data_IF_056227662601
#
_entry.id   IF_056227662601
#
_cell.length_a   1.000
_cell.length_b   1.000
_cell.length_c   1.000
_cell.angle_alpha   90.00
_cell.angle_beta   90.00
_cell.angle_gamma   90.00
#
_symmetry.space_group_name_H-M   'P 1'
#
loop_
_entity.id
_entity.type
_entity.pdbx_description
1 polymer ?
#
# COMPACT_ATOMS: atom_id res chain seq x y z
N UNK A 1 -2.18 -15.86 -16.58
CA UNK A 1 -1.62 -14.76 -15.85
C UNK A 1 -0.80 -14.76 -15.12
N UNK A 2 0.31 -13.19 -15.15
CA UNK A 2 1.13 -13.35 -14.64
C UNK A 2 1.19 -12.26 -13.56
N UNK A 3 2.32 -12.47 -12.56
CA UNK A 3 2.91 -11.31 -11.80
C UNK A 3 4.11 -10.37 -11.74
N UNK A 4 3.88 -9.14 -12.18
CA UNK A 4 5.06 -8.39 -12.73
C UNK A 4 6.40 -8.88 -11.87
N UNK A 5 7.50 -9.00 -12.01
CA UNK A 5 8.22 -8.74 -11.91
C UNK A 5 8.76 -7.28 -10.94
N UNK A 6 10.13 -6.91 -10.27
CA UNK A 6 10.57 -5.67 -10.09
C UNK A 6 10.58 -5.03 -11.36
N UNK A 7 11.75 -5.78 -12.24
CA UNK A 7 11.86 -5.33 -13.51
C UNK A 7 10.92 -4.78 -14.56
N UNK A 8 9.75 -5.33 -14.85
CA UNK A 8 8.85 -5.53 -14.99
C UNK A 8 7.93 -4.23 -14.50
N UNK A 9 8.03 -4.29 -13.39
CA UNK A 9 7.36 -2.23 -12.77
C UNK A 9 8.32 -1.55 -13.03
N UNK A 10 9.47 -1.49 -13.11
CA UNK A 10 10.61 -1.07 -13.54
C UNK A 10 10.04 -0.13 -14.74
N UNK A 11 9.98 -1.06 -15.86
CA UNK A 11 9.73 -1.17 -17.26
C UNK A 11 8.19 -0.14 -17.45
N UNK A 12 7.55 -0.76 -16.98
CA UNK A 12 6.11 -0.07 -16.57
C UNK A 12 6.24 0.88 -16.39
N UNK A 13 6.91 1.53 -15.46
CA UNK A 13 6.85 3.52 -14.76
C UNK A 13 7.65 4.19 -15.58
N UNK A 14 8.74 3.28 -17.01
CA UNK A 14 9.98 4.20 -17.72
C UNK A 14 8.73 4.18 -18.95
N UNK A 15 7.77 3.10 -19.34
CA UNK A 15 7.24 3.36 -20.36
C UNK A 15 5.67 4.31 -20.35
N UNK A 16 5.56 4.54 -18.86
CA UNK A 16 4.18 5.47 -18.69
C UNK A 16 2.92 4.09 -18.59
N UNK A 17 3.12 2.89 -18.72
CA UNK A 17 2.09 1.70 -18.53
C UNK A 17 1.61 1.93 -17.20
N UNK A 18 2.46 1.84 -16.27
CA UNK A 18 1.20 2.01 -15.06
C UNK A 18 1.93 3.48 -14.16
N UNK A 19 1.66 3.62 -13.21
CA UNK A 19 2.29 5.25 -12.66
C UNK A 19 2.44 4.78 -10.91
N UNK A 20 3.05 5.16 -10.43
CA UNK A 20 3.89 5.03 -9.00
C UNK A 20 4.09 6.33 -8.26
N UNK A 21 3.31 7.35 -7.66
CA UNK A 21 4.03 8.25 -7.34
C UNK A 21 5.24 8.44 -6.30
N UNK A 22 6.17 9.53 -6.42
CA UNK A 22 7.25 9.46 -5.29
C UNK A 22 7.69 7.85 -5.19
N UNK A 23 7.71 7.21 -6.48
CA UNK A 23 8.60 6.14 -6.90
C UNK A 23 10.20 5.63 -6.59
N UNK A 24 10.44 4.57 -5.62
CA UNK A 24 12.04 4.42 -5.25
C UNK A 24 11.91 2.94 -5.48
N UNK A 25 13.49 2.83 -6.36
CA UNK A 25 13.67 1.93 -6.60
C UNK A 25 13.67 1.16 -5.63
N UNK A 26 14.25 1.31 -4.04
CA UNK A 26 14.11 0.63 -2.96
C UNK A 26 12.66 -0.27 -2.64
N UNK A 27 11.68 0.44 -2.94
CA UNK A 27 10.44 -0.04 -2.88
C UNK A 27 10.23 -1.25 -3.79
N UNK A 28 11.25 -1.55 -4.60
CA UNK A 28 10.96 -2.93 -5.84
C UNK A 28 10.90 -3.79 -5.26
N UNK A 29 10.42 -4.93 -4.86
CA UNK A 29 10.62 -6.35 -4.80
C UNK A 29 10.46 -7.59 -5.53
N UNK A 30 10.97 -8.71 -5.91
CA UNK A 30 11.16 -9.38 -6.81
C UNK A 30 9.72 -9.65 -7.29
N UNK A 31 8.64 -9.76 -6.58
CA UNK A 31 7.36 -10.00 -7.21
C UNK A 31 6.70 -8.20 -6.55
N UNK A 32 6.59 -7.13 -6.40
CA UNK A 32 6.18 -6.06 -6.42
C UNK A 32 6.40 -4.43 -6.11
N UNK A 33 5.80 -4.31 -5.01
CA UNK A 33 6.18 -2.70 -4.60
C UNK A 33 5.89 -2.61 -3.32
N UNK A 34 6.78 -2.16 -2.32
CA UNK A 34 6.30 -1.98 -0.84
C UNK A 34 5.88 -0.36 -0.82
N UNK A 35 4.66 0.05 -0.89
CA UNK A 35 3.67 1.30 -0.87
C UNK A 35 4.34 1.26 0.71
N UNK A 36 4.53 2.98 0.91
CA UNK A 36 4.77 3.99 2.64
C UNK A 36 3.27 4.61 2.69
N UNK A 37 3.50 4.42 4.33
CA UNK A 37 2.43 4.93 5.18
C UNK A 37 2.44 6.65 5.34
N UNK A 38 1.72 7.30 4.87
CA UNK A 38 1.18 8.73 5.09
C UNK A 38 0.48 9.31 6.09
N UNK A 39 -0.05 8.76 6.56
CA UNK A 39 -1.20 8.57 7.46
C UNK A 39 -1.62 7.80 8.05
N UNK A 40 -1.74 8.21 9.47
CA UNK A 40 -2.51 7.07 10.37
C UNK A 40 -3.78 7.39 10.71
N UNK A 41 -4.89 6.94 11.14
CA UNK A 41 -5.85 7.14 11.65
C UNK A 41 -6.61 6.26 12.84
N UNK A 42 -7.01 6.26 13.64
CA UNK A 42 -7.10 5.08 14.94
C UNK A 42 -8.89 5.68 14.79
N UNK A 43 -9.27 4.12 15.05
CA UNK A 43 -10.92 4.04 14.74
C UNK A 43 -11.02 4.69 16.51
N UNK A 44 -12.12 5.83 16.65
CA UNK A 44 -12.55 6.28 17.54
C UNK A 44 -11.85 7.69 18.27
N UNK A 45 -10.72 8.19 17.53
CA UNK A 45 -9.70 9.12 17.20
C UNK A 45 -10.20 10.16 16.44
N UNK A 46 -10.38 11.46 16.29
CA UNK A 46 -10.48 12.25 15.44
C UNK A 46 -9.25 12.71 14.95
N UNK A 47 -8.39 12.23 15.67
CA UNK A 47 -7.18 13.03 14.72
C UNK A 47 -6.17 11.80 13.83
N UNK A 48 -5.83 12.66 12.82
CA UNK A 48 -5.12 12.09 11.99
C UNK A 48 -3.90 12.64 11.97
N UNK A 49 -2.34 11.03 12.12
CA UNK A 49 -1.30 11.45 12.47
C UNK A 49 -0.81 11.20 11.48
N UNK A 50 0.31 12.07 10.85
CA UNK A 50 1.10 12.55 9.52
C UNK A 50 2.33 11.79 10.03
N UNK A 51 2.99 12.17 11.05
CA UNK A 51 4.77 11.90 11.27
C UNK A 51 4.47 11.54 12.91
N UNK A 52 5.41 11.13 13.33
CA UNK A 52 5.56 10.64 14.80
C UNK A 52 5.54 9.52 15.00
N UNK A 53 5.08 8.85 16.66
CA UNK A 53 4.95 8.20 16.66
C UNK A 53 2.99 8.01 17.14
N UNK A 54 2.25 6.46 16.97
CA UNK A 54 1.24 6.24 17.17
C UNK A 54 0.88 4.90 17.70
N UNK A 55 0.69 4.97 19.19
CA UNK A 55 0.07 3.97 19.92
C UNK A 55 -1.39 3.70 19.52
N UNK A 56 -1.32 2.41 19.10
CA UNK A 56 -2.62 1.20 18.84
C UNK A 56 -2.96 0.43 19.92
N UNK A 57 -4.14 0.64 20.62
CA UNK A 57 -4.63 -0.28 21.94
C UNK A 57 -5.02 -1.80 20.86
N UNK A 58 -4.99 -2.45 21.98
CA UNK A 58 -5.07 -4.03 21.68
C UNK A 58 -6.88 -4.06 20.93
N UNK A 59 -6.82 -4.78 20.14
CA UNK A 59 -8.74 -4.78 19.71
C UNK A 59 -8.88 -3.44 19.17
N UNK A 60 -8.03 -2.57 18.57
CA UNK A 60 -8.61 -1.47 17.74
C UNK A 60 -8.32 -1.59 16.55
N UNK A 61 -9.43 -0.87 15.59
CA UNK A 61 -8.88 -0.85 14.07
C UNK A 61 -8.17 0.65 13.76
N UNK A 62 -7.34 0.52 12.79
CA UNK A 62 -6.62 1.48 11.99
C UNK A 62 -6.78 1.09 10.78
N UNK A 63 -6.70 2.78 9.96
CA UNK A 63 -6.70 3.29 9.01
C UNK A 63 -4.92 3.89 8.57
N UNK A 64 -4.71 3.25 7.28
CA UNK A 64 -3.10 3.82 6.90
C UNK A 64 -3.74 4.37 5.51
N UNK A 65 -2.96 5.33 5.42
CA UNK A 65 -2.99 5.78 3.76
C UNK A 65 -1.98 5.81 3.18
N UNK A 66 -1.66 5.87 1.85
CA UNK A 66 -0.18 5.70 1.10
C UNK A 66 0.22 7.19 1.00
N UNK A 67 1.48 7.09 1.07
CA UNK A 67 2.58 8.18 0.56
C UNK A 67 2.30 8.52 -1.24
N UNK A 68 2.22 6.97 -1.85
CA UNK A 68 2.27 6.91 -3.09
C UNK A 68 0.85 7.31 -3.77
N UNK A 69 0.27 7.48 -5.02
CA UNK A 69 -0.73 7.32 -5.80
C UNK A 69 -0.04 6.68 -6.80
N UNK A 70 -1.25 5.70 -7.08
CA UNK A 70 -1.31 4.72 -7.99
C UNK A 70 -2.19 4.63 -9.05
N UNK A 71 -1.55 4.35 -10.26
CA UNK A 71 -2.20 4.31 -11.54
C UNK A 71 -2.00 3.20 -12.22
N UNK A 72 -3.30 2.44 -12.61
CA UNK A 72 -2.87 1.15 -12.89
C UNK A 72 -4.07 1.20 -14.61
N UNK A 73 -3.30 0.99 -15.87
CA UNK A 73 -3.57 0.41 -17.14
C UNK A 73 -4.91 -0.80 -16.64
N UNK A 74 -5.34 -0.31 -17.60
CA UNK A 74 -7.41 -1.23 -17.92
C UNK A 74 -6.88 -2.88 -18.13
N UNK A 75 -5.94 -3.03 -18.12
CA UNK A 75 -5.64 -4.55 -18.28
C UNK A 75 -5.04 -5.08 -17.29
N UNK A 76 -4.36 -4.36 -16.25
CA UNK A 76 -3.73 -4.62 -14.98
C UNK A 76 -4.17 -4.38 -13.81
N UNK A 77 -4.23 -5.66 -12.38
CA UNK A 77 -4.71 -5.12 -11.70
C UNK A 77 -3.74 -5.49 -10.42
N UNK A 78 -4.30 -5.03 -9.42
CA UNK A 78 -2.99 -5.15 -8.29
C UNK A 78 -3.39 -5.94 -6.83
N UNK A 79 -2.71 -6.64 -6.50
CA UNK A 79 -3.37 -7.35 -4.96
C UNK A 79 -2.48 -6.47 -3.67
N UNK A 80 -2.98 -6.23 -2.63
CA UNK A 80 -2.17 -5.54 -1.26
C UNK A 80 -1.85 -6.59 -0.60
N UNK A 81 -1.14 -6.40 -0.20
CA UNK A 81 -0.37 -7.40 1.05
C UNK A 81 0.42 -6.98 2.10
N UNK A 82 0.02 -7.51 3.49
CA UNK A 82 0.26 -6.59 4.64
C UNK A 82 1.89 -7.66 4.50
N UNK A 83 2.90 -6.65 5.06
CA UNK A 83 4.68 -7.27 5.27
C UNK A 83 4.58 -7.97 6.42
N UNK A 84 5.12 -9.33 6.09
CA UNK A 84 5.30 -10.64 7.07
C UNK A 84 5.60 -10.35 8.66
N UNK A 85 6.54 -8.78 8.43
CA UNK A 85 7.11 -8.19 9.73
C UNK A 85 5.69 -7.70 10.71
N UNK A 86 4.63 -6.93 10.07
CA UNK A 86 3.70 -6.86 10.65
C UNK A 86 2.60 -7.97 11.00
N UNK A 87 2.56 -8.68 10.07
CA UNK A 87 1.60 -10.18 9.89
C UNK A 87 2.36 -10.67 11.50
N UNK A 88 3.65 -11.00 11.66
CA UNK A 88 4.38 -11.34 12.70
C UNK A 88 4.55 -10.81 14.41
N UNK A 89 4.06 -9.20 14.16
CA UNK A 89 3.77 -8.71 15.19
C UNK A 89 2.06 -8.40 15.69
N UNK A 90 1.19 -9.55 15.45
CA UNK A 90 0.24 -9.59 15.85
C UNK A 90 -0.96 -8.87 14.81
N UNK A 91 -0.72 -7.87 13.57
CA UNK A 91 -1.61 -7.10 13.26
C UNK A 91 -1.89 -7.49 11.96
N UNK A 92 -3.46 -7.68 12.02
CA UNK A 92 -4.29 -8.17 10.76
C UNK A 92 -4.64 -7.11 9.57
N UNK A 93 -4.14 -7.40 8.75
CA UNK A 93 -4.20 -6.52 7.40
C UNK A 93 -5.83 -6.76 6.72
N UNK A 94 -7.08 -6.31 7.06
CA UNK A 94 -7.98 -6.92 5.55
C UNK A 94 -8.13 -6.34 4.35
N UNK A 95 -6.86 -6.16 3.77
CA UNK A 95 -6.56 -6.06 2.42
C UNK A 95 -7.08 -6.49 1.37
N UNK A 96 -6.92 -5.80 0.19
CA UNK A 96 -8.12 -6.19 -1.11
C UNK A 96 -7.76 -5.93 -2.38
N UNK A 97 -8.12 -5.84 -3.25
CA UNK A 97 -7.44 -5.85 -4.53
C UNK A 97 -7.58 -3.99 -5.29
N UNK A 98 -6.71 -3.91 -5.50
CA UNK A 98 -6.66 -2.21 -6.59
C UNK A 98 -7.23 -2.86 -7.96
N UNK A 99 -8.52 -2.72 -8.50
CA UNK A 99 -9.14 -3.01 -9.31
C UNK A 99 -8.35 -1.80 -10.80
N UNK A 100 -8.36 -2.61 -12.46
CA UNK A 100 -7.73 -2.44 -13.22
C UNK A 100 -8.24 -0.73 -13.74
N UNK A 101 -7.42 -0.15 -14.02
CA UNK A 101 -7.56 1.00 -14.54
C UNK A 101 -7.74 2.29 -13.09
N UNK A 102 -7.81 1.68 -11.95
CA UNK A 102 -7.83 2.73 -10.44
C UNK A 102 -6.60 3.88 -10.59
N UNK A 103 -6.93 4.97 -10.32
CA UNK A 103 -5.81 5.86 -9.93
C UNK A 103 -6.28 7.13 -8.84
N UNK A 104 -5.17 6.60 -8.12
CA UNK A 104 -5.40 7.31 -5.95
C UNK A 104 -4.11 6.63 -5.27
N UNK A 105 -4.55 7.79 -4.21
CA UNK A 105 -4.19 6.84 -2.95
C UNK A 105 -4.53 5.91 -2.68
N UNK A 106 -3.93 5.19 -1.99
CA UNK A 106 -5.09 3.78 -0.79
C UNK A 106 -5.14 3.91 0.87
N UNK A 107 -6.33 3.98 0.77
CA UNK A 107 -6.76 3.51 2.22
C UNK A 107 -7.34 1.82 2.62
N UNK A 108 -6.42 1.83 3.34
CA UNK A 108 -6.40 0.63 4.21
C UNK A 108 -6.34 -0.20 5.57
N UNK A 109 -7.60 -0.71 5.53
CA UNK A 109 -7.52 -0.99 7.03
C UNK A 109 -6.75 -2.36 7.90
N UNK A 110 -6.77 -2.08 9.13
CA UNK A 110 -5.83 -3.02 10.09
C UNK A 110 -6.32 -3.12 11.24
N UNK A 111 -6.02 -4.38 12.21
CA UNK A 111 -6.70 -4.50 13.42
C UNK A 111 -5.34 -5.00 14.09
N UNK A 112 -5.10 -4.29 15.03
CA UNK A 112 -4.17 -4.82 16.00
C UNK A 112 -4.91 -5.70 16.96
#
# INVERSE_FOLDING_TARGET
>A
MAILSDMDIAHGMSTGYLGISNFSERGLTPNGYDLRIAEISVRGDSEIKTEGTVTITPRTMFYVSTVERVRLPSDLCAQLWLRTTWIRNGIIGAFGKIDAGFEGTLTLGAYN
#
